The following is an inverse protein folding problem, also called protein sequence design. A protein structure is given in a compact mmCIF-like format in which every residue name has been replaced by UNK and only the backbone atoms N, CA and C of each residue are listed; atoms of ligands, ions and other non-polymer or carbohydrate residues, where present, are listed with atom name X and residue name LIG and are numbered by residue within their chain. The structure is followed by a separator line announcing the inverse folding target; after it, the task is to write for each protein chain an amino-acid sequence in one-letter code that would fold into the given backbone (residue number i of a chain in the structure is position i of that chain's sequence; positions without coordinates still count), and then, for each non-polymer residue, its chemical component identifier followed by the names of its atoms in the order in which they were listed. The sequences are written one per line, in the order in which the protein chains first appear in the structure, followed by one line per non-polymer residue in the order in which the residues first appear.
data_IF_809438752546
#
_entry.id   IF_809438752546
#
_cell.length_a   1.000
_cell.length_b   1.000
_cell.length_c   1.000
_cell.angle_alpha   90.00
_cell.angle_beta   90.00
_cell.angle_gamma   90.00
#
_symmetry.space_group_name_H-M   'P 1'
#
loop_
_entity.id
_entity.type
_entity.pdbx_description
1 polymer ?
#
# COMPACT_ATOMS: atom_id res chain seq x y z
N UNK A 1 10.02 8.66 -11.88
CA UNK A 1 9.22 7.63 -10.97
C UNK A 1 9.73 6.05 -11.25
N UNK A 2 9.89 5.89 -12.50
CA UNK A 2 10.83 4.52 -12.87
C UNK A 2 12.54 4.96 -11.68
N UNK A 3 12.65 5.94 -11.92
CA UNK A 3 13.97 5.75 -10.27
C UNK A 3 13.94 6.04 -9.37
N UNK A 4 12.75 6.25 -8.75
CA UNK A 4 12.23 5.46 -7.21
C UNK A 4 11.90 4.46 -7.16
N UNK A 5 11.43 4.04 -8.05
CA UNK A 5 10.79 2.42 -8.16
C UNK A 5 12.06 1.45 -8.52
N UNK A 6 13.01 1.76 -9.48
CA UNK A 6 14.46 1.02 -9.61
C UNK A 6 14.94 1.03 -8.19
N UNK A 7 15.02 2.39 -7.10
CA UNK A 7 16.02 2.67 -6.42
C UNK A 7 15.46 1.13 -5.22
N UNK A 8 14.22 1.29 -5.14
CA UNK A 8 13.61 -0.10 -4.07
C UNK A 8 13.85 -1.35 -4.48
N UNK A 9 13.51 -1.57 -5.95
CA UNK A 9 13.45 -2.65 -6.48
C UNK A 9 15.34 -3.31 -6.47
N UNK A 10 16.01 -2.66 -6.34
CA UNK A 10 17.74 -3.05 -6.05
C UNK A 10 18.09 -3.09 -5.08
N UNK A 11 17.11 -2.09 -3.90
CA UNK A 11 17.55 -2.53 -2.71
C UNK A 11 17.26 -3.52 -1.69
N UNK A 12 18.63 -4.24 -0.75
CA UNK A 12 18.22 -5.73 -0.49
C UNK A 12 17.41 -5.97 0.32
N UNK A 13 16.73 -4.31 1.13
CA UNK A 13 15.67 -4.27 2.41
C UNK A 13 15.61 -2.83 2.79
N UNK A 14 14.11 -2.39 2.70
CA UNK A 14 13.85 -1.13 2.60
C UNK A 14 13.02 -0.87 4.32
N UNK A 15 13.64 0.21 4.83
CA UNK A 15 13.28 0.79 6.32
C UNK A 15 12.43 1.96 6.02
N UNK A 16 11.26 2.52 6.15
CA UNK A 16 10.29 3.15 5.76
C UNK A 16 9.03 3.83 6.40
N UNK A 17 8.64 4.88 6.75
CA UNK A 17 7.33 5.54 6.87
C UNK A 17 6.53 6.16 6.19
N UNK A 18 6.87 5.77 4.97
CA UNK A 18 6.14 6.73 3.56
C UNK A 18 5.07 5.26 3.38
N UNK A 19 3.90 5.41 3.25
CA UNK A 19 2.82 4.55 2.96
C UNK A 19 2.94 4.12 1.15
N UNK A 20 3.15 5.20 0.46
CA UNK A 20 4.09 4.28 -0.83
C UNK A 20 5.26 3.74 -1.15
N UNK A 21 6.20 3.90 -0.01
CA UNK A 21 7.66 3.00 -0.50
C UNK A 21 7.02 1.64 0.26
N UNK A 22 6.12 1.33 1.21
CA UNK A 22 5.37 0.36 1.63
C UNK A 22 4.73 -0.82 0.69
N UNK A 23 4.06 -0.21 0.04
CA UNK A 23 3.22 -0.78 -0.97
C UNK A 23 4.07 -0.97 -2.10
N UNK A 24 5.04 -0.05 -2.79
CA UNK A 24 5.97 -0.19 -3.64
C UNK A 24 7.22 -1.83 -3.50
N UNK A 25 7.51 -1.29 -2.22
CA UNK A 25 8.12 -2.50 -1.81
C UNK A 25 7.75 -3.63 -2.04
N UNK A 26 6.45 -4.08 -1.49
CA UNK A 26 5.85 -5.31 -1.28
C UNK A 26 4.99 -5.57 -2.83
N UNK A 27 5.03 -4.77 -3.84
CA UNK A 27 4.47 -5.29 -5.19
C UNK A 27 6.15 -5.76 -5.93
N UNK A 28 7.28 -4.97 -5.79
CA UNK A 28 8.64 -5.54 -6.28
C UNK A 28 8.98 -6.94 -5.47
N UNK A 29 8.53 -7.40 -4.74
CA UNK A 29 9.27 -8.08 -3.29
C UNK A 29 10.28 -7.86 -2.89
N UNK A 30 10.59 -6.66 -2.80
CA UNK A 30 11.42 -5.75 -1.76
C UNK A 30 10.98 -6.36 -0.34
N UNK A 31 12.04 -7.09 0.88
CA UNK A 31 11.57 -7.11 1.80
C UNK A 31 11.75 -6.04 2.50
N UNK A 32 10.91 -5.75 3.49
CA UNK A 32 10.79 -3.93 4.18
C UNK A 32 10.02 -4.26 5.68
N UNK A 33 10.32 -2.83 6.37
CA UNK A 33 9.77 -2.37 7.96
C UNK A 33 9.23 -1.51 7.69
N UNK A 34 7.59 -1.44 7.99
CA UNK A 34 6.85 0.14 7.81
C UNK A 34 7.39 0.74 9.25
N UNK A 35 7.54 1.86 9.64
CA UNK A 35 7.38 2.66 10.58
C UNK A 35 6.66 3.69 10.50
N UNK A 36 5.87 3.98 11.42
CA UNK A 36 4.57 4.88 11.87
C UNK A 36 4.25 6.18 12.02
N UNK A 37 4.87 6.55 10.48
CA UNK A 37 5.06 7.97 10.59
C UNK A 37 3.38 8.71 10.02
N UNK A 38 3.27 7.88 9.70
CA UNK A 38 1.43 8.20 8.86
C UNK A 38 0.39 6.96 9.40
N UNK A 39 0.72 6.93 10.28
CA UNK A 39 0.03 6.02 12.10
C UNK A 39 -1.17 5.12 10.75
N UNK A 40 -2.07 5.52 10.72
CA UNK A 40 -3.80 5.04 10.54
C UNK A 40 -3.26 4.23 8.59
N UNK A 41 -2.94 5.17 7.76
CA UNK A 41 -2.65 5.08 6.48
C UNK A 41 -1.94 3.86 6.36
N UNK A 42 -0.66 3.59 7.24
CA UNK A 42 0.39 2.32 7.58
C UNK A 42 -0.01 1.67 7.98
N UNK A 43 -0.36 1.26 9.33
CA UNK A 43 -1.62 0.82 10.18
C UNK A 43 -1.87 -0.57 9.13
N UNK A 44 -3.31 0.56 8.30
CA UNK A 44 -4.12 -0.11 7.65
C UNK A 44 -3.83 -1.13 6.26
N UNK A 45 -2.54 -0.50 5.49
CA UNK A 45 -1.82 -1.20 4.56
C UNK A 45 -1.12 -2.42 4.81
N UNK A 46 -0.13 -2.36 6.07
CA UNK A 46 0.33 -3.75 6.38
C UNK A 46 -0.42 -4.06 7.00
N UNK A 47 -2.11 -4.39 7.73
CA UNK A 47 -2.98 -5.29 7.29
C UNK A 47 -3.40 -5.75 6.44
N UNK A 48 -3.44 -4.81 5.55
CA UNK A 48 -4.47 -5.49 4.03
C UNK A 48 -3.33 -6.46 3.22
N UNK A 49 -1.88 -5.72 3.66
CA UNK A 49 -1.46 -6.67 2.71
C UNK A 49 -0.09 -8.14 3.46
N UNK A 50 -1.35 -8.40 5.02
CA UNK A 50 -0.76 -9.38 5.65
C UNK A 50 0.98 -9.27 5.84
N UNK A 51 1.49 -7.98 6.22
CA UNK A 51 2.34 -7.62 6.74
C UNK A 51 2.48 -7.05 8.58
N UNK A 52 3.82 -7.31 9.39
CA UNK A 52 3.79 -7.02 10.38
C UNK A 52 3.46 -5.57 11.01
N UNK A 53 2.93 -5.52 12.01
CA UNK A 53 2.61 -3.76 12.15
C UNK A 53 3.70 -2.85 12.13
N UNK A 54 3.58 -2.00 12.11
CA UNK A 54 4.61 -0.68 11.72
C UNK A 54 5.18 -0.64 13.11
N UNK A 55 6.96 -0.06 13.22
CA UNK A 55 7.16 0.00 14.36
C UNK A 55 7.02 1.37 14.68
N UNK A 56 7.43 1.77 15.65
CA UNK A 56 6.94 3.35 16.53
C UNK A 56 8.23 3.66 16.54
N UNK A 57 8.08 5.09 15.35
CA UNK A 57 9.44 5.79 15.56
C UNK A 57 9.92 6.21 16.83
N UNK A 58 9.27 6.97 18.24
CA UNK A 58 9.68 6.89 18.80
C UNK A 58 9.37 6.06 19.90
N UNK A 59 9.66 4.36 19.80
CA UNK A 59 10.39 3.62 20.46
C UNK A 59 12.09 3.85 20.70
N UNK A 60 11.99 4.02 22.34
CA UNK A 60 13.25 3.71 22.91
C UNK A 60 13.75 2.40 22.32
N UNK A 61 13.78 1.17 21.71
CA UNK A 61 14.08 -0.12 21.53
C UNK A 61 13.81 -0.43 20.35
N UNK A 62 13.78 1.02 19.16
CA UNK A 62 13.53 1.05 18.25
C UNK A 62 14.58 0.09 17.17
N UNK A 63 15.96 0.37 18.09
CA UNK A 63 16.93 -0.24 17.38
C UNK A 63 16.79 -1.41 17.50
N UNK A 64 16.88 -2.26 18.39
CA UNK A 64 16.81 -3.39 18.81
C UNK A 64 15.71 -4.58 17.91
N UNK A 65 14.57 -3.66 17.61
CA UNK A 65 13.58 -4.00 16.80
C UNK A 65 13.52 -4.05 15.29
N UNK A 66 14.04 -3.50 14.95
CA UNK A 66 14.45 -3.10 13.14
C UNK A 66 15.81 -4.54 13.46
N UNK A 67 16.65 -4.32 14.45
CA UNK A 67 17.61 -5.35 13.91
C UNK A 67 17.33 -7.27 14.37
N UNK A 68 15.90 -6.64 14.97
CA UNK A 68 15.24 -8.42 15.10
C UNK A 68 14.80 -8.69 14.04
N UNK A 69 13.71 -8.11 13.74
CA UNK A 69 13.10 -8.07 12.20
C UNK A 69 13.36 -8.33 10.96
N UNK A 70 14.72 -7.51 11.06
CA UNK A 70 16.08 -7.56 9.91
C UNK A 70 16.18 -9.06 9.16
N UNK A 71 16.68 -9.89 10.43
CA UNK A 71 17.65 -10.69 10.70
C UNK A 71 16.40 -11.95 10.77
N UNK A 72 14.99 -11.87 11.06
CA UNK A 72 14.28 -12.64 10.62
C UNK A 72 13.24 -12.55 9.13
N UNK A 73 13.26 -11.25 8.99
CA UNK A 73 12.89 -11.39 6.95
C UNK A 73 13.70 -11.93 6.24
N UNK A 74 15.36 -11.53 6.42
CA UNK A 74 16.30 -11.94 5.79
C UNK A 74 16.68 -13.61 5.71
N UNK A 75 16.43 -14.13 7.40
CA UNK A 75 16.96 -14.90 7.21
C UNK A 75 15.34 -16.46 6.66
N UNK A 76 14.33 -15.88 6.14
CA UNK A 76 12.97 -16.25 5.57
C UNK A 76 12.70 -16.74 4.10
N UNK A 77 12.65 -17.53 3.93
CA UNK A 77 12.34 -17.85 2.35
C UNK A 77 11.66 -15.96 1.37
N UNK A 78 12.12 -16.37 0.32
CA UNK A 78 11.28 -14.78 -0.43
C UNK A 78 10.07 -14.89 -0.42
N UNK A 79 9.54 -14.45 0.00
CA UNK A 79 7.95 -14.53 -0.39
C UNK A 79 7.64 -13.79 -1.73
N UNK A 80 6.86 -14.75 -2.77
CA UNK A 80 6.08 -14.26 -3.87
C UNK A 80 4.90 -13.73 -3.36
N UNK A 81 5.27 -12.10 -3.61
CA UNK A 81 3.56 -11.62 -3.49
C UNK A 81 2.57 -10.85 -4.64
N UNK A 82 2.94 -11.84 -5.31
CA UNK A 82 2.15 -11.75 -6.90
C UNK A 82 0.74 -12.12 -7.25
N UNK A 83 0.48 -13.17 -6.45
CA UNK A 83 -0.67 -13.71 -5.90
C UNK A 83 -2.11 -11.92 -4.88
N UNK A 84 -1.30 -11.62 -4.27
CA UNK A 84 -1.78 -10.75 -3.68
C UNK A 84 -1.92 -9.34 -3.88
N UNK A 85 -0.76 -9.08 -4.87
CA UNK A 85 -1.12 -7.84 -5.50
C UNK A 85 -1.75 -7.77 -7.10
N UNK A 86 -2.57 -8.78 -6.97
CA UNK A 86 -3.75 -9.25 -8.02
C UNK A 86 -4.48 -9.27 -7.08
N UNK A 87 -4.76 -9.68 -5.96
CA UNK A 87 -5.87 -9.39 -5.47
C UNK A 87 -5.82 -7.83 -5.09
N UNK A 88 -5.18 -7.20 -4.54
CA UNK A 88 -5.69 -5.85 -3.97
C UNK A 88 -5.54 -5.00 -5.72
N UNK A 89 -4.77 -5.44 -6.63
CA UNK A 89 -5.59 -4.79 -8.09
C UNK A 89 -6.84 -5.08 -9.00
N UNK A 90 -7.37 -6.01 -8.30
CA UNK A 90 -8.86 -6.72 -8.38
C UNK A 90 -9.70 -5.47 -7.54
N UNK A 91 -9.17 -4.88 -6.26
CA UNK A 91 -10.28 -4.32 -5.80
C UNK A 91 -9.97 -2.57 -5.50
N UNK A 92 -8.59 -2.43 -6.52
CA UNK A 92 -8.38 -1.43 -6.93
C UNK A 92 -9.65 -0.73 -7.93
N UNK A 93 -9.67 -2.06 -8.63
CA UNK A 93 -10.39 -1.75 -10.32
C UNK A 93 -11.58 -1.58 -10.07
N UNK A 94 -12.16 -2.64 -8.74
CA UNK A 94 -13.77 -2.62 -8.45
C UNK A 94 -13.95 -1.33 -7.67
N UNK A 95 -13.21 -0.28 -7.59
CA UNK A 95 -13.04 0.77 -6.67
C UNK A 95 -13.36 1.61 -7.76
N UNK A 96 -12.72 1.82 -8.44
CA UNK A 96 -12.46 2.83 -9.77
C UNK A 96 -13.68 2.71 -10.89
N UNK A 97 -13.87 1.71 -11.04
CA UNK A 97 -15.36 0.67 -11.48
C UNK A 97 -16.61 1.20 -10.98
N UNK A 98 -16.67 1.10 -9.82
CA UNK A 98 -17.59 1.82 -8.58
C UNK A 98 -18.12 3.05 -9.00
N UNK A 99 -17.25 3.98 -8.85
CA UNK A 99 -17.12 5.45 -8.89
C UNK A 99 -17.17 5.96 -10.02
N UNK A 100 -16.97 5.45 -11.44
CA UNK A 100 -17.37 5.86 -12.60
C UNK A 100 -18.54 5.78 -12.92
N UNK A 101 -19.36 4.64 -12.77
CA UNK A 101 -20.66 4.69 -12.92
C UNK A 101 -21.25 5.35 -11.88
N UNK A 102 -21.28 5.97 -10.57
CA UNK A 102 -22.04 6.66 -9.58
C UNK A 102 -21.68 7.94 -10.31
N UNK A 103 -20.52 8.12 -10.66
CA UNK A 103 -19.99 9.61 -11.81
C UNK A 103 -21.29 9.62 -13.32
N UNK A 104 -21.41 8.25 -13.89
CA UNK A 104 -22.31 8.76 -15.25
C UNK A 104 -23.74 8.18 -14.52
N UNK A 105 -24.19 7.66 -13.39
CA UNK A 105 -25.34 8.01 -13.19
C UNK A 105 -26.06 9.51 -12.59
N UNK A 106 -25.04 10.29 -11.91
CA UNK A 106 -24.75 11.40 -11.59
C UNK A 106 -25.27 12.37 -12.42
N UNK A 107 -24.78 12.48 -13.92
CA UNK A 107 -24.56 13.18 -14.51
C UNK A 107 -25.45 12.77 -15.80
N UNK A 108 -26.43 11.51 -15.97
CA UNK A 108 -27.52 11.31 -16.58
C UNK A 108 -28.79 11.67 -15.84
N UNK A 109 -28.68 11.85 -14.50
CA UNK A 109 -29.51 12.01 -14.12
C UNK A 109 -30.19 13.86 -13.70
N UNK A 110 -29.08 14.83 -13.71
CA UNK A 110 -29.05 15.80 -14.16
C UNK A 110 -29.21 16.67 -15.33
N UNK A 111 -29.12 15.51 -16.31
CA UNK A 111 -29.55 16.38 -17.50
C UNK A 111 -30.82 15.84 -17.78
N UNK A 112 -31.80 14.84 -17.15
CA UNK A 112 -33.09 14.68 -17.45
C UNK A 112 -34.02 15.77 -16.24
N UNK A 113 -32.83 16.53 -15.67
CA UNK A 113 -33.99 17.68 -14.54
C UNK A 113 -34.18 18.98 -15.31
N UNK A 114 -33.64 19.02 -16.79
CA UNK A 114 -33.03 20.12 -16.79
C UNK A 114 -35.06 20.70 -18.18
N UNK A 115 -35.29 19.16 -18.21
CA UNK A 115 -36.40 19.44 -19.23
C UNK A 115 -37.68 19.52 -19.11
N UNK A 116 -37.87 19.65 -17.68
CA UNK A 116 -39.63 18.93 -16.88
C UNK A 116 -39.93 20.37 -16.89
N UNK A 117 -39.48 21.79 -17.07
CA UNK A 117 -40.29 22.95 -16.91
C UNK A 117 -40.91 23.74 -18.10
N UNK A 118 -41.33 23.84 -19.20
CA UNK A 118 -42.38 24.12 -20.08
C UNK A 118 -43.97 23.70 -19.94
#
# INVERSE_FOLDING_TARGET
MEEWLDTINQATFLVSGRFHHSIAAFCLNTPFIALNSNTHKVHAICALLGQAEPLLFSDPELFDHLLLRTNAIISSPSIDNDTKVTEIYQLAEKNFNGLKSLAEDRFSNSASKSYSSF
#
